data_IF_699816797460
#
_entry.id   IF_699816797460
#
_cell.length_a   1.000
_cell.length_b   1.000
_cell.length_c   1.000
_cell.angle_alpha   90.00
_cell.angle_beta   90.00
_cell.angle_gamma   90.00
#
_symmetry.space_group_name_H-M   'P 1'
#
loop_
_entity.id
_entity.type
_entity.pdbx_description
1 polymer ?
#
# COMPACT_ATOMS: atom_id res chain seq x y z
N UNK A 1 6.22 61.35 28.47
CA UNK A 1 5.86 60.27 30.10
C UNK A 1 6.11 58.53 28.94
N UNK A 2 7.51 58.43 28.98
CA UNK A 2 8.25 57.20 28.67
C UNK A 2 8.24 56.15 29.78
N UNK A 3 7.35 55.05 29.58
CA UNK A 3 7.66 54.07 30.84
C UNK A 3 8.53 53.01 29.79
N UNK A 4 10.21 52.60 29.68
CA UNK A 4 11.01 51.68 29.29
C UNK A 4 10.81 50.37 30.65
N UNK A 5 9.97 49.47 30.21
CA UNK A 5 10.51 48.21 30.99
C UNK A 5 12.10 47.31 30.51
N UNK A 6 11.99 46.98 31.38
CA UNK A 6 13.58 46.10 31.98
C UNK A 6 12.88 45.01 32.23
N UNK A 7 13.30 44.04 31.19
CA UNK A 7 13.56 42.72 31.37
C UNK A 7 14.81 42.07 31.89
N UNK A 8 14.80 41.41 32.88
CA UNK A 8 15.95 40.33 33.30
C UNK A 8 15.53 39.34 32.07
N UNK A 9 16.75 38.77 31.57
CA UNK A 9 17.02 37.68 30.54
C UNK A 9 17.87 36.74 31.67
N UNK A 10 17.23 35.18 32.11
CA UNK A 10 17.93 34.49 32.83
C UNK A 10 18.21 33.06 31.75
N UNK A 11 19.43 32.83 31.67
CA UNK A 11 19.79 32.02 30.48
C UNK A 11 19.08 30.30 30.81
N UNK A 12 18.27 29.76 30.43
CA UNK A 12 17.93 28.53 30.51
C UNK A 12 18.98 27.55 29.71
N UNK A 13 19.71 26.69 30.84
CA UNK A 13 20.28 25.69 30.82
C UNK A 13 19.54 24.28 29.84
N UNK A 14 19.27 24.24 28.81
CA UNK A 14 18.51 23.00 27.92
C UNK A 14 19.76 21.76 27.92
N UNK A 15 19.81 21.00 29.13
CA UNK A 15 20.69 20.34 29.04
C UNK A 15 19.50 18.65 28.22
N UNK A 16 19.71 18.75 26.33
CA UNK A 16 19.02 17.63 26.12
C UNK A 16 19.73 16.15 26.23
N UNK A 17 19.41 15.59 27.03
CA UNK A 17 19.70 14.34 27.82
C UNK A 17 19.15 13.42 25.95
N UNK A 18 20.42 13.39 25.57
CA UNK A 18 20.46 12.06 24.29
C UNK A 18 19.53 10.52 24.92
N UNK A 19 18.23 10.37 24.66
CA UNK A 19 17.77 9.18 24.68
C UNK A 19 18.35 8.20 23.98
N UNK A 20 18.61 7.08 24.16
CA UNK A 20 19.35 6.29 22.74
C UNK A 20 17.95 5.89 21.96
N UNK A 21 18.09 6.38 20.98
CA UNK A 21 17.60 5.55 19.80
C UNK A 21 17.03 4.16 19.68
N UNK A 22 16.27 3.54 20.27
CA UNK A 22 16.50 2.29 20.24
C UNK A 22 16.74 1.35 18.70
N UNK A 23 17.79 0.49 18.40
CA UNK A 23 17.77 0.71 17.17
C UNK A 23 16.71 -0.21 16.49
N UNK A 24 16.34 0.04 15.37
CA UNK A 24 15.63 0.04 14.59
C UNK A 24 15.73 -1.35 14.20
N UNK A 25 14.78 -2.07 14.56
CA UNK A 25 14.86 -3.73 14.07
C UNK A 25 14.91 -3.85 12.50
N UNK A 26 15.56 -4.46 12.05
CA UNK A 26 16.01 -4.50 10.54
C UNK A 26 15.07 -5.43 10.20
N UNK A 27 14.67 -5.57 8.79
CA UNK A 27 13.74 -6.23 7.95
C UNK A 27 14.53 -7.79 8.25
N UNK A 28 13.84 -9.33 7.75
CA UNK A 28 14.18 -10.44 8.22
C UNK A 28 15.19 -10.31 7.63
N UNK A 29 16.15 -10.54 7.62
CA UNK A 29 17.34 -11.75 6.59
C UNK A 29 17.80 -13.38 7.07
N UNK A 30 17.66 -14.60 6.24
CA UNK A 30 16.91 -13.63 4.88
C UNK A 30 15.16 -13.71 4.71
N UNK A 31 15.27 -13.33 3.24
CA UNK A 31 13.50 -13.31 2.67
C UNK A 31 12.39 -14.46 3.61
N UNK A 32 11.72 -13.74 3.79
CA UNK A 32 10.49 -14.92 4.28
C UNK A 32 9.34 -15.36 3.19
N UNK A 33 9.02 -16.35 3.25
CA UNK A 33 7.78 -16.50 2.69
C UNK A 33 6.50 -16.82 2.94
N UNK A 34 5.43 -16.63 2.88
CA UNK A 34 3.93 -16.93 3.28
C UNK A 34 3.11 -17.24 1.93
N UNK A 35 2.18 -18.22 2.19
CA UNK A 35 1.33 -18.64 0.97
C UNK A 35 0.20 -17.89 1.69
N UNK A 36 -0.38 -17.42 0.84
CA UNK A 36 -1.88 -16.70 0.46
C UNK A 36 -2.77 -17.58 -0.59
N UNK A 37 -4.17 -17.57 -0.39
CA UNK A 37 -5.04 -18.48 -1.43
C UNK A 37 -5.94 -16.96 -1.51
N UNK A 38 -6.06 -16.92 -2.85
CA UNK A 38 -7.45 -15.49 -3.89
C UNK A 38 -8.30 -16.05 -3.06
N UNK A 39 -8.72 -14.73 -2.72
CA UNK A 39 -10.81 -15.04 -2.25
C UNK A 39 -11.50 -13.95 -2.69
N UNK A 40 -10.87 -13.55 -3.71
CA UNK A 40 -11.92 -13.04 -4.66
C UNK A 40 -13.60 -13.75 -4.73
N UNK A 41 -14.32 -12.94 -4.90
CA UNK A 41 -15.81 -13.69 -5.32
C UNK A 41 -16.62 -12.43 -5.91
N UNK A 42 -16.40 -12.09 -6.89
CA UNK A 42 -17.42 -11.39 -8.18
C UNK A 42 -18.46 -12.01 -8.28
N UNK A 43 -19.87 -11.32 -7.55
CA UNK A 43 -21.04 -11.70 -7.30
C UNK A 43 -21.46 -11.64 -8.99
N UNK A 44 -22.10 -12.43 -9.80
CA UNK A 44 -22.86 -12.09 -10.83
C UNK A 44 -23.77 -10.88 -11.24
N UNK A 45 -23.34 -10.01 -12.19
CA UNK A 45 -24.71 -8.89 -12.02
C UNK A 45 -26.00 -9.25 -12.96
N UNK A 46 -27.09 -8.60 -12.56
CA UNK A 46 -28.28 -8.86 -13.26
C UNK A 46 -28.50 -8.11 -15.06
N UNK A 47 -27.12 -7.04 -15.06
CA UNK A 47 -27.33 -6.57 -16.09
C UNK A 47 -26.11 -7.54 -16.87
N UNK A 48 -26.16 -8.12 -18.10
CA UNK A 48 -25.15 -8.47 -18.36
C UNK A 48 -24.45 -8.11 -19.97
N UNK A 49 -24.82 -6.81 -19.49
CA UNK A 49 -23.64 -6.05 -19.90
C UNK A 49 -22.50 -5.46 -19.11
N UNK A 50 -22.93 -5.30 -18.31
CA UNK A 50 -22.29 -5.14 -16.35
C UNK A 50 -21.85 -6.24 -16.52
N UNK A 51 -22.39 -7.19 -16.07
CA UNK A 51 -21.93 -8.60 -16.20
C UNK A 51 -20.04 -9.27 -17.17
N UNK A 52 -20.74 -8.94 -18.59
CA UNK A 52 -19.09 -9.08 -18.95
C UNK A 52 -18.24 -7.64 -18.91
N UNK A 53 -18.54 -6.63 -18.30
CA UNK A 53 -17.49 -5.88 -17.90
C UNK A 53 -16.51 -6.73 -16.70
N UNK A 54 -17.56 -7.05 -15.46
CA UNK A 54 -17.06 -7.83 -14.31
C UNK A 54 -15.96 -8.93 -14.83
N UNK A 55 -16.00 -9.61 -16.36
CA UNK A 55 -15.11 -10.92 -16.45
C UNK A 55 -13.56 -10.63 -16.86
N UNK A 56 -13.88 -8.97 -17.14
CA UNK A 56 -12.24 -8.42 -16.77
C UNK A 56 -11.39 -8.25 -15.99
N UNK A 57 -11.83 -8.70 -14.71
CA UNK A 57 -11.73 -8.19 -13.96
C UNK A 57 -11.88 -10.16 -12.87
N UNK A 58 -12.41 -11.07 -13.44
CA UNK A 58 -11.81 -12.35 -12.85
C UNK A 58 -10.87 -13.13 -12.94
N UNK A 59 -10.17 -13.82 -11.62
CA UNK A 59 -9.23 -14.92 -12.41
C UNK A 59 -9.49 -16.45 -11.27
N UNK A 60 -9.25 -16.48 -12.03
CA UNK A 60 -9.53 -18.23 -11.41
C UNK A 60 -8.51 -18.42 -9.91
N UNK A 61 -9.38 -18.76 -9.22
CA UNK A 61 -8.51 -18.58 -7.46
C UNK A 61 -7.18 -19.68 -7.67
N UNK A 62 -5.72 -18.97 -7.12
CA UNK A 62 -5.23 -19.56 -7.23
C UNK A 62 -4.59 -19.61 -5.90
N UNK A 63 -3.45 -20.29 -5.11
CA UNK A 63 -2.70 -20.63 -4.06
C UNK A 63 -0.82 -19.53 -4.58
N UNK A 64 -0.61 -18.73 -3.92
CA UNK A 64 0.82 -17.83 -4.10
C UNK A 64 1.79 -17.17 -3.08
N UNK A 65 2.28 -17.28 -3.63
CA UNK A 65 3.67 -17.13 -2.20
C UNK A 65 3.40 -15.53 -2.60
N UNK A 66 3.78 -14.88 -1.16
CA UNK A 66 4.43 -14.01 -0.51
C UNK A 66 5.47 -13.89 -0.10
N UNK A 67 6.67 -13.02 -0.64
CA UNK A 67 7.75 -12.40 -0.50
C UNK A 67 8.64 -11.78 0.15
N UNK A 68 8.80 -11.64 1.72
CA UNK A 68 9.14 -10.60 2.17
C UNK A 68 10.68 -10.24 2.62
N UNK A 69 11.24 -9.24 1.72
CA UNK A 69 12.52 -8.95 1.50
C UNK A 69 12.94 -8.16 2.18
N UNK A 70 14.21 -7.86 2.53
CA UNK A 70 15.19 -6.72 3.54
C UNK A 70 14.42 -5.37 2.52
N UNK A 71 14.43 -4.54 2.31
CA UNK A 71 14.43 -2.89 1.87
C UNK A 71 15.43 -2.21 2.02
N UNK A 72 16.11 -1.15 1.24
CA UNK A 72 17.11 -0.10 1.46
C UNK A 72 16.43 1.22 1.04
N UNK A 73 14.94 1.22 0.89
CA UNK A 73 14.38 2.27 1.37
C UNK A 73 14.90 2.83 2.44
N UNK A 74 14.75 4.12 2.86
CA UNK A 74 14.83 4.63 3.87
C UNK A 74 13.09 4.95 4.35
N UNK A 75 12.91 4.25 5.65
CA UNK A 75 11.45 4.25 6.25
C UNK A 75 10.87 3.28 6.06
N UNK A 76 11.30 2.21 4.77
CA UNK A 76 10.80 0.99 4.42
C UNK A 76 11.24 0.02 5.45
N UNK A 77 10.27 -1.12 6.32
CA UNK A 77 10.71 -2.17 6.92
C UNK A 77 11.21 -3.04 5.63
N UNK A 78 10.29 -3.42 4.80
CA UNK A 78 10.43 -4.56 3.91
C UNK A 78 10.10 -4.54 2.79
N UNK A 79 10.15 -4.97 1.66
CA UNK A 79 9.64 -5.15 0.52
C UNK A 79 9.19 -6.17 0.37
N UNK A 80 7.17 -6.03 -0.65
CA UNK A 80 6.30 -7.15 -0.45
C UNK A 80 6.39 -7.55 -1.86
N UNK A 81 6.25 -8.55 -2.08
CA UNK A 81 6.64 -9.17 -3.49
C UNK A 81 5.49 -10.56 -3.68
N UNK A 82 4.49 -10.62 -4.30
CA UNK A 82 3.80 -12.13 -4.99
C UNK A 82 3.66 -11.41 -6.63
N UNK A 83 3.26 -12.79 -6.79
CA UNK A 83 2.84 -12.88 -8.60
C UNK A 83 1.44 -11.98 -8.62
N UNK A 84 1.32 -11.10 -9.84
CA UNK A 84 -0.26 -10.87 -10.27
C UNK A 84 -1.24 -12.11 -10.73
N UNK A 85 -2.55 -12.07 -10.36
CA UNK A 85 -3.22 -12.55 -10.94
C UNK A 85 -3.67 -12.43 -12.38
N UNK A 86 -3.56 -11.30 -13.13
CA UNK A 86 -3.85 -11.29 -14.46
C UNK A 86 -2.39 -10.71 -14.82
N UNK A 87 -1.54 -11.31 -15.17
CA UNK A 87 0.04 -11.02 -15.32
C UNK A 87 -0.45 -10.41 -17.06
N UNK A 88 0.43 -9.67 -17.38
CA UNK A 88 0.67 -8.86 -18.97
C UNK A 88 1.48 -9.51 -19.89
N UNK A 89 2.56 -10.16 -19.31
CA UNK A 89 3.10 -11.28 -20.05
C UNK A 89 4.54 -10.58 -19.88
N UNK A 90 4.54 -9.11 -18.93
CA UNK A 90 6.23 -8.36 -19.13
C UNK A 90 6.42 -8.87 -17.96
N UNK A 91 7.43 -9.42 -17.20
CA UNK A 91 8.10 -9.53 -16.14
C UNK A 91 8.34 -9.07 -14.78
N UNK A 92 8.74 -7.61 -15.89
CA UNK A 92 8.82 -6.20 -14.82
C UNK A 92 7.37 -5.79 -13.84
N UNK A 93 6.10 -6.50 -14.71
CA UNK A 93 5.20 -6.14 -14.36
C UNK A 93 4.11 -6.94 -13.89
N UNK A 94 4.90 -8.20 -14.21
CA UNK A 94 3.84 -9.48 -13.77
C UNK A 94 4.22 -9.80 -12.29
N UNK A 95 4.96 -9.30 -11.74
CA UNK A 95 5.20 -9.08 -10.43
C UNK A 95 4.90 -7.81 -9.42
N UNK A 96 4.05 -8.33 -8.49
CA UNK A 96 3.44 -7.07 -7.42
C UNK A 96 4.48 -6.57 -6.42
N UNK A 97 4.87 -5.07 -5.88
CA UNK A 97 6.32 -4.81 -5.57
C UNK A 97 5.43 -3.96 -4.40
N UNK A 98 4.97 -4.00 -3.48
CA UNK A 98 5.04 -3.32 -1.86
C UNK A 98 5.75 -2.91 -0.87
N UNK A 99 5.85 -1.72 -0.59
CA UNK A 99 6.88 -0.91 0.67
C UNK A 99 5.75 -1.35 1.85
N UNK A 100 6.79 -2.08 2.87
CA UNK A 100 5.67 -1.96 3.60
C UNK A 100 6.39 -0.98 4.74
N UNK A 101 5.66 -0.61 5.56
CA UNK A 101 5.67 0.47 6.54
C UNK A 101 5.22 -0.20 7.62
N UNK A 102 5.99 -0.24 8.74
CA UNK A 102 5.46 -1.67 9.89
C UNK A 102 5.05 -0.57 11.12
N UNK A 103 3.68 -0.88 11.47
CA UNK A 103 3.59 -0.68 12.50
C UNK A 103 4.63 -1.32 13.95
N UNK A 104 5.27 -0.21 14.87
CA UNK A 104 6.29 -1.22 15.69
C UNK A 104 6.03 -0.50 17.50
N UNK A 105 6.32 -1.27 18.32
CA UNK A 105 6.71 -0.97 19.12
C UNK A 105 7.36 0.33 19.56
N UNK A 106 7.03 1.50 20.26
CA UNK A 106 7.97 2.60 20.33
C UNK A 106 9.22 2.35 21.09
N UNK A 107 9.33 1.33 22.48
CA UNK A 107 10.41 1.30 22.72
C UNK A 107 10.78 0.19 22.61
N UNK A 108 10.83 -1.26 21.83
CA UNK A 108 11.67 -2.39 21.25
C UNK A 108 11.93 -2.14 20.40
N UNK A 109 11.10 -1.37 19.21
CA UNK A 109 11.16 -0.82 17.65
C UNK A 109 10.43 -2.46 17.23
N UNK A 110 10.36 -3.65 17.84
CA UNK A 110 9.51 -4.54 17.58
C UNK A 110 8.30 -4.67 16.60
N UNK A 111 7.92 -5.23 15.18
CA UNK A 111 7.04 -5.24 14.52
C UNK A 111 5.91 -6.09 15.17
N UNK A 112 4.66 -4.75 15.62
CA UNK A 112 3.73 -5.17 16.27
C UNK A 112 2.52 -5.78 15.05
N UNK A 113 1.60 -7.20 16.21
CA UNK A 113 0.31 -7.22 15.22
C UNK A 113 -0.55 -5.83 15.33
N UNK A 114 -0.86 -5.59 14.10
CA UNK A 114 -1.58 -4.48 13.70
C UNK A 114 -2.36 -4.39 12.87
N UNK A 115 -4.08 -3.58 12.51
CA UNK A 115 -4.96 -3.36 11.21
C UNK A 115 -3.57 -3.00 10.23
N UNK A 116 -3.96 -3.20 8.77
CA UNK A 116 -2.79 -2.64 7.78
C UNK A 116 -3.50 -1.93 6.62
N UNK A 117 -3.43 -0.78 6.15
CA UNK A 117 -3.62 -0.28 5.33
C UNK A 117 -3.16 -0.50 3.74
N UNK A 118 -3.71 -0.73 2.92
CA UNK A 118 -3.00 -0.98 1.36
C UNK A 118 -3.21 -0.24 0.76
N UNK A 119 -2.47 0.82 0.58
CA UNK A 119 -1.98 2.12 0.02
C UNK A 119 -1.84 2.25 -1.65
N UNK A 120 -2.67 2.52 -2.42
CA UNK A 120 -2.43 2.70 -3.35
C UNK A 120 -2.14 4.54 -3.73
N UNK A 121 -1.42 4.32 -4.23
CA UNK A 121 -0.87 5.62 -5.12
C UNK A 121 -1.36 6.95 -6.01
N UNK A 122 -0.81 7.99 -6.30
CA UNK A 122 -1.36 8.62 -7.35
C UNK A 122 -0.44 8.96 -8.53
N UNK A 123 -0.99 9.20 -9.81
CA UNK A 123 -0.32 8.89 -10.77
C UNK A 123 1.29 9.37 -11.01
N UNK A 124 1.95 10.41 -10.07
CA UNK A 124 2.73 10.77 -9.86
C UNK A 124 4.13 9.61 -9.76
N UNK A 125 5.18 9.92 -10.60
CA UNK A 125 6.19 8.69 -11.25
C UNK A 125 6.77 8.64 -9.92
N UNK A 126 6.85 9.28 -8.68
CA UNK A 126 7.45 9.08 -7.24
C UNK A 126 6.82 8.95 -6.60
N UNK A 127 5.72 8.35 -6.73
CA UNK A 127 4.61 7.90 -5.80
C UNK A 127 4.59 8.73 -4.51
N UNK A 128 4.99 9.91 -4.72
CA UNK A 128 5.45 10.60 -2.71
C UNK A 128 4.29 10.74 -2.19
N UNK A 129 2.81 11.10 -2.64
CA UNK A 129 1.71 11.28 -1.99
C UNK A 129 1.15 9.25 -1.48
N UNK A 130 1.67 8.78 -2.08
CA UNK A 130 1.31 7.10 -1.33
C UNK A 130 2.40 6.81 -0.41
N UNK A 131 3.51 7.39 -0.62
CA UNK A 131 4.57 7.35 0.81
C UNK A 131 4.40 7.91 1.65
N UNK A 132 3.73 9.58 1.38
CA UNK A 132 3.94 10.35 2.64
C UNK A 132 2.49 9.33 3.56
N UNK A 133 1.78 9.11 3.07
CA UNK A 133 0.68 8.24 3.58
C UNK A 133 0.89 6.94 4.49
N UNK A 134 1.75 6.44 3.41
CA UNK A 134 2.02 4.94 4.06
C UNK A 134 2.76 4.81 5.30
N UNK A 135 3.86 5.81 5.01
CA UNK A 135 4.75 6.34 6.28
C UNK A 135 3.80 7.18 7.00
N UNK A 136 2.96 8.08 7.28
CA UNK A 136 2.32 8.17 8.86
C UNK A 136 1.10 7.25 9.06
N UNK A 137 1.09 6.11 9.05
CA UNK A 137 0.11 4.52 9.64
C UNK A 137 0.58 4.28 10.44
N UNK A 138 2.23 4.04 10.64
CA UNK A 138 2.88 3.10 11.71
C UNK A 138 3.03 4.22 13.11
N UNK A 139 3.09 5.70 13.20
CA UNK A 139 2.86 6.40 14.37
C UNK A 139 1.03 6.31 14.91
N UNK A 140 0.43 6.35 14.11
CA UNK A 140 -1.27 5.53 14.24
C UNK A 140 -1.42 4.16 14.80
N UNK A 141 -0.27 3.12 14.95
CA UNK A 141 -0.40 2.16 15.34
C UNK A 141 -0.71 0.80 13.81
N UNK A 142 -0.69 1.76 13.05
CA UNK A 142 -1.34 0.92 11.77
C UNK A 142 -0.15 0.41 10.88
N UNK A 143 -0.19 -0.66 10.25
CA UNK A 143 0.71 -0.90 8.64
C UNK A 143 0.25 -0.24 8.07
N UNK A 144 1.42 0.44 6.54
CA UNK A 144 1.04 0.80 5.45
C UNK A 144 1.31 0.18 4.54
N UNK A 145 0.93 -0.97 3.77
CA UNK A 145 1.83 -1.46 2.71
C UNK A 145 1.16 -1.04 1.22
N UNK A 146 1.89 -0.10 0.65
CA UNK A 146 1.85 1.28 -0.31
C UNK A 146 2.31 -0.05 -1.40
N UNK A 147 1.18 -0.54 -2.58
CA UNK A 147 1.30 -1.21 -4.04
C UNK A 147 1.90 -0.46 -4.96
N UNK A 148 3.00 -0.71 -5.63
CA UNK A 148 3.20 -0.02 -7.00
C UNK A 148 2.41 -0.39 -8.22
N UNK A 149 1.49 0.52 -8.69
CA UNK A 149 1.07 0.29 -9.70
C UNK A 149 1.67 0.10 -11.01
N UNK A 150 1.33 -1.15 -12.20
CA UNK A 150 2.30 -0.98 -13.35
C UNK A 150 2.30 0.03 -13.78
N UNK A 151 3.86 0.08 -14.16
CA UNK A 151 4.58 1.52 -14.84
C UNK A 151 5.20 2.08 -13.67
N UNK A 152 4.97 1.44 -12.23
CA UNK A 152 5.42 2.78 -11.58
C UNK A 152 6.62 1.58 -10.65
N UNK A 153 7.44 2.33 -9.99
CA UNK A 153 8.37 1.48 -9.39
C UNK A 153 9.61 0.89 -10.15
N UNK A 154 9.35 -0.44 -9.09
CA UNK A 154 9.92 -1.39 -10.05
C UNK A 154 9.48 -2.25 -10.86
N UNK A 155 8.28 -1.84 -11.19
CA UNK A 155 7.24 -2.50 -12.43
C UNK A 155 7.44 -1.44 -13.09
N UNK A 156 8.56 -0.51 -13.48
CA UNK A 156 8.50 0.54 -14.64
C UNK A 156 8.89 -0.57 -16.21
N UNK A 157 8.05 -0.99 -16.62
CA UNK A 157 8.77 -1.12 -17.96
C UNK A 157 9.13 -0.30 -19.01
N UNK A 158 10.14 -0.76 -20.10
CA UNK A 158 10.62 0.20 -20.95
C UNK A 158 9.38 0.48 -21.77
N UNK A 159 8.65 -0.57 -22.22
CA UNK A 159 7.45 -0.68 -23.00
C UNK A 159 5.94 -0.14 -23.25
N UNK A 160 6.08 0.52 -22.24
CA UNK A 160 4.52 1.42 -22.16
C UNK A 160 3.92 1.71 -23.42
N UNK A 161 2.92 1.12 -24.04
CA UNK A 161 2.32 2.11 -25.15
C UNK A 161 1.25 2.63 -24.38
N UNK A 162 0.70 4.29 -24.99
CA UNK A 162 -0.54 4.74 -24.13
C UNK A 162 -1.90 3.93 -24.14
N UNK A 163 -1.62 3.25 -25.38
CA UNK A 163 -2.84 1.91 -25.78
C UNK A 163 -3.10 1.07 -24.81
N UNK A 164 -2.00 -0.05 -23.70
CA UNK A 164 -1.88 -0.21 -23.06
C UNK A 164 -2.87 0.18 -21.72
N UNK A 165 -3.31 1.50 -21.74
CA UNK A 165 -3.30 2.14 -20.13
C UNK A 165 -5.02 1.63 -19.93
N UNK A 166 -5.95 0.79 -20.30
CA UNK A 166 -6.91 -0.33 -19.73
C UNK A 166 -6.28 -1.16 -19.62
N UNK A 167 -5.19 -1.92 -20.27
CA UNK A 167 -4.92 -3.22 -19.62
C UNK A 167 -4.05 -3.18 -18.16
N UNK A 168 -3.61 -2.26 -17.98
CA UNK A 168 -2.54 -1.17 -17.25
C UNK A 168 -3.31 -1.46 -16.00
N UNK A 169 -4.61 -0.81 -15.82
CA UNK A 169 -5.57 -0.45 -14.71
C UNK A 169 -6.15 -1.44 -14.24
N UNK A 170 -6.47 -2.54 -15.37
CA UNK A 170 -7.49 -3.64 -15.43
C UNK A 170 -6.39 -4.54 -14.02
N UNK A 171 -5.08 -4.96 -14.74
CA UNK A 171 -3.68 -5.49 -14.01
C UNK A 171 -3.70 -4.98 -12.38
N UNK A 172 -3.74 -3.46 -12.33
CA UNK A 172 -3.77 -3.00 -11.33
C UNK A 172 -5.08 -2.90 -9.69
N UNK A 173 -6.11 -3.07 -10.83
CA UNK A 173 -7.15 -3.31 -9.87
C UNK A 173 -6.91 -4.89 -9.26
N UNK A 174 -6.59 -6.08 -10.11
CA UNK A 174 -6.59 -7.47 -9.46
C UNK A 174 -5.43 -7.20 -8.63
N UNK A 175 -4.49 -6.47 -8.64
CA UNK A 175 -2.80 -6.47 -8.02
C UNK A 175 -3.54 -6.20 -6.37
N UNK A 176 -4.09 -4.79 -6.42
CA UNK A 176 -4.81 -4.36 -5.59
C UNK A 176 -5.61 -5.56 -4.49
N UNK A 177 -6.48 -5.98 -5.49
CA UNK A 177 -7.46 -6.72 -4.68
C UNK A 177 -6.74 -8.20 -4.06
N UNK A 178 -5.72 -8.64 -4.96
CA UNK A 178 -4.68 -10.12 -4.49
C UNK A 178 -4.15 -9.15 -3.44
N UNK A 179 -3.40 -7.85 -3.26
CA UNK A 179 -2.69 -7.35 -1.82
C UNK A 179 -3.32 -7.78 -0.22
N UNK A 180 -5.13 -7.88 -0.75
CA UNK A 180 -5.97 -7.93 0.74
C UNK A 180 -5.42 -9.30 0.86
N UNK A 181 -5.14 -10.57 0.30
CA UNK A 181 -5.01 -11.54 0.53
C UNK A 181 -3.70 -11.90 0.45
N UNK A 182 -2.66 -11.10 0.08
CA UNK A 182 -1.31 -10.97 0.59
C UNK A 182 -0.73 -10.70 1.76
N UNK A 183 -1.77 -9.42 2.50
CA UNK A 183 -1.90 -8.54 3.85
C UNK A 183 -2.26 -9.77 4.73
N UNK A 184 -3.47 -10.28 4.16
CA UNK A 184 -4.16 -11.72 5.35
C UNK A 184 -3.09 -12.30 5.63
N UNK A 185 -1.94 -13.23 4.81
CA UNK A 185 -1.18 -14.18 4.81
C UNK A 185 -0.18 -13.66 5.81
N UNK A 186 0.12 -12.52 6.01
CA UNK A 186 1.15 -12.24 6.89
C UNK A 186 0.98 -11.98 8.27
N UNK A 187 1.52 -12.72 9.23
CA UNK A 187 0.98 -12.57 10.63
C UNK A 187 0.45 -11.30 11.32
N UNK A 188 1.84 -10.56 11.15
CA UNK A 188 2.21 -9.09 11.68
C UNK A 188 0.69 -8.08 11.28
N UNK A 189 0.30 -8.54 10.30
CA UNK A 189 -1.37 -7.74 9.44
C UNK A 189 -2.23 -8.35 9.92
N UNK A 190 -2.73 -9.86 10.52
CA UNK A 190 -4.15 -10.21 11.03
C UNK A 190 -5.02 -9.40 12.13
N UNK A 191 -4.39 -8.70 12.59
CA UNK A 191 -4.95 -8.35 13.66
C UNK A 191 -5.63 -7.11 14.00
N UNK A 192 -6.93 -6.66 13.82
CA UNK A 192 -8.21 -5.71 13.79
C UNK A 192 -8.52 -5.68 12.46
N UNK A 193 -7.95 -5.73 11.14
CA UNK A 193 -8.87 -5.62 9.91
C UNK A 193 -7.39 -4.78 8.56
N UNK A 194 -8.15 -4.96 7.97
CA UNK A 194 -7.43 -5.04 6.46
C UNK A 194 -7.98 -3.86 5.32
N UNK A 195 -7.42 -2.60 5.79
CA UNK A 195 -8.33 -1.25 4.90
C UNK A 195 -8.18 -0.83 3.45
N UNK A 196 -8.31 0.10 2.77
CA UNK A 196 -7.61 0.34 1.27
C UNK A 196 -7.62 1.58 1.54
N UNK A 197 -6.80 2.28 1.16
CA UNK A 197 -6.80 3.88 0.91
C UNK A 197 -6.02 4.12 -0.84
N UNK A 198 -6.89 4.98 -1.74
CA UNK A 198 -6.47 5.39 -2.65
C UNK A 198 -6.49 7.21 -2.97
N UNK A 199 -5.73 7.45 -3.61
CA UNK A 199 -5.35 8.31 -3.96
C UNK A 199 -5.02 8.81 -5.44
N UNK A 200 -6.17 9.83 -5.70
CA UNK A 200 -6.11 10.94 -7.52
C UNK A 200 -6.31 8.70 -8.50
N UNK A 201 -5.33 8.64 -8.90
CA UNK A 201 -5.47 7.28 -9.78
C UNK A 201 -5.65 6.12 -9.11
N UNK A 202 -4.85 6.01 -7.49
CA UNK A 202 -4.99 5.37 -6.89
C UNK A 202 -6.58 5.17 -6.38
N UNK A 203 -6.96 6.36 -6.27
CA UNK A 203 -8.84 6.53 -5.65
C UNK A 203 -9.54 5.60 -6.94
N UNK A 204 -9.72 5.28 -8.27
CA UNK A 204 -10.05 5.22 -9.10
C UNK A 204 -10.18 3.56 -8.95
N UNK A 205 -8.79 3.18 -8.78
CA UNK A 205 -8.31 1.67 -8.94
C UNK A 205 -9.30 1.29 -7.67
N UNK A 206 -9.00 1.53 -6.25
CA UNK A 206 -9.43 1.54 -5.22
C UNK A 206 -10.96 1.50 -5.00
N UNK A 207 -12.13 2.33 -5.40
CA UNK A 207 -12.88 2.58 -5.94
C UNK A 207 -14.02 1.59 -6.32
N UNK A 208 -12.55 0.63 -8.04
CA UNK A 208 -13.26 -0.74 -8.79
C UNK A 208 -13.01 -1.67 -7.70
N UNK A 209 -11.73 -1.89 -6.90
CA UNK A 209 -11.65 -2.91 -5.97
C UNK A 209 -12.55 -3.24 -4.76
N UNK A 210 -13.17 -1.62 -4.22
CA UNK A 210 -14.20 -1.86 -3.46
C UNK A 210 -15.80 -2.20 -3.85
N UNK A 211 -15.76 -2.44 -5.13
CA UNK A 211 -16.78 -2.64 -6.22
C UNK A 211 -16.97 -3.71 -6.29
N UNK A 212 -16.03 -4.82 -6.46
CA UNK A 212 -15.88 -6.37 -6.79
C UNK A 212 -16.27 -6.90 -5.88
N UNK A 213 -16.06 -7.32 -4.88
CA UNK A 213 -16.58 -8.33 -3.37
C UNK A 213 -16.16 -7.65 -2.39
N UNK A 214 -15.69 -6.59 -1.79
CA UNK A 214 -16.77 -5.86 -0.56
C UNK A 214 -15.47 -6.70 0.49
N UNK A 215 -14.48 -7.15 0.08
CA UNK A 215 -13.80 -8.15 1.08
C UNK A 215 -12.39 -6.98 2.14
N UNK A 216 -12.29 -5.62 1.79
CA UNK A 216 -11.87 -4.81 2.31
C UNK A 216 -12.54 -3.84 3.00
N UNK A 217 -12.34 -3.96 4.75
CA UNK A 217 -12.86 -3.74 5.88
C UNK A 217 -13.00 -1.81 5.98
N UNK A 218 -12.18 -1.24 5.36
CA UNK A 218 -12.60 -0.07 5.64
C UNK A 218 -12.04 0.87 4.29
N UNK A 219 -12.36 1.69 3.68
CA UNK A 219 -12.15 2.40 2.32
C UNK A 219 -11.88 4.01 2.58
N UNK A 220 -10.78 4.22 2.36
CA UNK A 220 -10.40 5.69 2.40
C UNK A 220 -9.67 6.76 0.96
N UNK A 221 -11.09 7.17 0.27
CA UNK A 221 -10.63 7.49 -0.83
C UNK A 221 -10.55 9.19 -0.73
N UNK A 222 -9.31 9.64 -1.08
CA UNK A 222 -8.77 10.43 -0.94
C UNK A 222 -8.88 11.69 -2.58
N UNK A 223 -8.77 12.55 -3.39
CA UNK A 223 -9.23 13.13 -4.43
C UNK A 223 -9.60 12.34 -5.46
N UNK A 224 -10.18 11.08 -5.13
CA UNK A 224 -11.14 10.32 -6.19
C UNK A 224 -12.15 11.03 -6.83
N UNK A 225 -12.27 11.45 -8.34
CA UNK A 225 -13.21 12.14 -8.83
C UNK A 225 -12.73 12.10 -10.12
N UNK A 226 -13.91 11.84 -10.78
CA UNK A 226 -13.65 11.92 -12.90
C UNK A 226 -14.71 11.47 -12.76
N UNK A 227 -15.35 11.97 -13.92
CA UNK A 227 -16.29 11.93 -15.40
C UNK A 227 -15.00 11.71 -16.27
N UNK A 228 -14.75 10.55 -16.53
CA UNK A 228 -13.19 9.94 -18.00
C UNK A 228 -14.37 10.24 -19.41
N UNK A 229 -15.67 10.92 -19.44
CA UNK A 229 -16.46 10.47 -20.42
C UNK A 229 -17.87 11.95 -19.85
N UNK A 230 -17.48 12.88 -19.83
CA UNK A 230 -18.33 13.97 -19.89
C UNK A 230 -19.41 13.60 -21.06
#
# INVERSE_FOLDING_TARGET
MCLGIWWCVAPSASGQEDIPVAARPEPPEPPITYWAEDTLDIRPDADADADACLDQFRWEPDRFAVEIHPSTEPGVYADVRFPSPLPSGTAETDTVHAEWYAARDQHSGVVRPAPVYVVVHESGSDMRVGRLIASSLPPLGLHGLMIQLPGYGQRRSERLDRDDLPRMIRQGVADVRRARDAAAAIPQMQSGGIGLQGTSLGGFVATLVGSLDGRYDAHVLLLCGGDLYG
#
